data_IF_917005298984
#
_entry.id   IF_917005298984
#
_cell.length_a   1.000
_cell.length_b   1.000
_cell.length_c   1.000
_cell.angle_alpha   90.00
_cell.angle_beta   90.00
_cell.angle_gamma   90.00
#
_symmetry.space_group_name_H-M   'P 1'
#
loop_
_entity.id
_entity.type
_entity.pdbx_description
1 polymer ?
#
# COMPACT_ATOMS: atom_id res chain seq x y z
N UNK A 1 24.49 60.68 -1.82
CA UNK A 1 24.46 59.19 -2.95
C UNK A 1 25.29 57.82 -1.90
N UNK A 2 24.35 57.30 -1.16
CA UNK A 2 24.23 56.12 -0.04
C UNK A 2 25.01 54.96 -0.92
N UNK A 3 25.92 54.90 -1.16
CA UNK A 3 26.75 53.36 -1.40
C UNK A 3 26.22 52.29 -0.97
N UNK A 4 25.54 51.35 -1.13
CA UNK A 4 24.92 50.00 -0.56
C UNK A 4 26.16 49.26 -0.32
N UNK A 5 26.72 48.67 0.49
CA UNK A 5 28.25 47.65 0.45
C UNK A 5 26.88 46.69 0.56
N UNK A 6 26.76 45.63 -0.70
CA UNK A 6 26.14 43.92 -0.18
C UNK A 6 27.24 43.62 -0.05
N UNK A 7 27.81 42.56 1.51
CA UNK A 7 28.45 41.43 2.02
C UNK A 7 27.64 40.42 1.02
N UNK A 8 28.96 40.03 -0.30
CA UNK A 8 28.10 38.76 -0.41
C UNK A 8 29.14 37.68 0.62
N UNK A 9 28.70 37.34 1.38
CA UNK A 9 29.25 35.78 1.78
C UNK A 9 29.24 34.18 1.44
N UNK A 10 30.67 34.31 0.43
CA UNK A 10 30.24 32.80 -0.27
C UNK A 10 30.94 32.37 0.65
N UNK A 11 30.24 31.26 1.26
CA UNK A 11 30.48 30.00 2.06
C UNK A 11 30.58 28.67 0.89
N UNK A 12 32.09 28.90 0.83
CA UNK A 12 32.49 27.78 0.39
C UNK A 12 32.94 26.72 0.86
N UNK A 13 32.12 25.77 0.86
CA UNK A 13 31.97 24.67 1.72
C UNK A 13 32.98 23.30 1.29
N UNK A 14 33.90 23.73 1.89
CA UNK A 14 35.11 22.92 1.43
C UNK A 14 35.17 21.57 2.49
N UNK A 15 34.63 20.39 2.14
CA UNK A 15 34.37 19.03 2.71
C UNK A 15 35.60 19.22 3.44
N UNK A 16 36.20 19.17 4.93
CA UNK A 16 37.57 18.35 4.96
C UNK A 16 37.53 16.88 5.09
N UNK A 17 37.40 16.45 4.10
CA UNK A 17 37.76 15.02 4.42
C UNK A 17 39.00 14.33 5.24
N UNK A 18 39.21 15.13 6.18
CA UNK A 18 40.13 14.26 6.95
C UNK A 18 39.99 13.28 7.62
N UNK A 19 40.19 12.08 6.98
CA UNK A 19 40.13 10.80 7.41
C UNK A 19 39.92 9.55 6.70
N UNK A 20 39.40 8.56 6.89
CA UNK A 20 39.42 7.00 6.00
C UNK A 20 39.33 6.95 4.73
N UNK A 21 38.47 8.29 3.96
CA UNK A 21 38.53 8.62 2.77
C UNK A 21 39.44 9.45 1.60
N UNK A 22 40.55 9.89 2.45
CA UNK A 22 41.75 10.41 1.77
C UNK A 22 42.67 9.13 1.69
N UNK A 23 42.54 8.07 2.73
CA UNK A 23 43.20 6.84 2.72
C UNK A 23 42.68 5.68 1.24
N UNK A 24 42.00 5.90 1.31
CA UNK A 24 41.00 5.37 0.17
C UNK A 24 41.14 5.62 -1.48
N UNK A 25 41.46 6.97 -1.35
CA UNK A 25 41.58 7.42 -2.49
C UNK A 25 43.36 7.68 -2.70
N UNK A 26 43.84 7.89 -1.99
CA UNK A 26 45.29 7.77 -1.78
C UNK A 26 46.01 6.36 -2.35
N UNK A 27 45.23 5.56 -1.93
CA UNK A 27 45.43 4.09 -2.36
C UNK A 27 45.24 3.52 -3.93
N UNK A 28 43.99 4.37 -4.35
CA UNK A 28 44.13 4.48 -5.57
C UNK A 28 45.27 4.92 -6.93
N UNK A 29 46.26 5.96 -6.27
CA UNK A 29 46.82 6.53 -7.02
C UNK A 29 48.53 6.15 -7.23
N UNK A 30 48.64 4.85 -6.60
CA UNK A 30 49.67 4.11 -6.32
C UNK A 30 50.29 3.63 -7.82
N UNK A 31 51.80 4.37 -8.24
CA UNK A 31 52.50 4.05 -9.37
C UNK A 31 52.11 2.66 -9.70
N UNK A 32 51.47 2.45 -10.93
CA UNK A 32 51.26 1.34 -12.15
C UNK A 32 52.77 0.75 -12.23
N UNK A 33 53.47 0.40 -11.33
CA UNK A 33 54.73 -0.68 -11.15
C UNK A 33 54.46 -2.33 -10.63
N UNK A 34 53.30 -2.13 -10.24
CA UNK A 34 53.22 -3.43 -9.34
C UNK A 34 51.37 -3.48 -9.85
N UNK A 35 51.24 -3.47 -10.69
CA UNK A 35 50.06 -3.79 -11.28
C UNK A 35 50.02 -5.29 -11.82
N UNK A 36 50.05 -5.87 -10.78
CA UNK A 36 49.31 -7.66 -11.23
C UNK A 36 48.49 -7.44 -12.28
N UNK A 37 48.39 -7.92 -13.35
CA UNK A 37 47.47 -7.79 -14.51
C UNK A 37 46.26 -8.56 -13.68
N UNK A 38 45.44 -7.26 -13.30
CA UNK A 38 43.76 -7.96 -12.34
C UNK A 38 42.91 -8.75 -13.76
N UNK A 39 43.63 -9.87 -14.29
CA UNK A 39 42.89 -10.67 -15.26
C UNK A 39 41.42 -10.85 -14.16
N UNK A 40 39.98 -9.78 -14.82
CA UNK A 40 39.13 -9.74 -14.30
C UNK A 40 38.51 -11.58 -14.90
N UNK A 41 38.07 -12.16 -14.04
CA UNK A 41 37.39 -13.40 -13.92
C UNK A 41 36.01 -13.68 -14.41
N UNK A 42 36.27 -14.38 -15.64
CA UNK A 42 34.91 -14.45 -16.36
C UNK A 42 34.12 -14.75 -15.44
N UNK A 43 33.29 -14.45 -14.92
CA UNK A 43 31.71 -14.98 -14.62
C UNK A 43 31.14 -14.93 -15.76
N UNK A 44 30.59 -16.71 -15.76
CA UNK A 44 29.67 -17.04 -16.50
C UNK A 44 28.04 -16.04 -16.05
N UNK A 45 28.17 -15.09 -17.33
CA UNK A 45 26.76 -14.52 -17.38
C UNK A 45 25.81 -15.59 -17.81
N UNK A 46 25.31 -16.11 -16.84
CA UNK A 46 23.97 -17.15 -17.21
C UNK A 46 23.13 -15.95 -17.32
N UNK A 47 22.56 -15.60 -18.49
CA UNK A 47 21.06 -14.78 -18.64
C UNK A 47 20.43 -15.57 -17.71
N UNK A 48 19.53 -14.78 -16.97
CA UNK A 48 18.73 -15.29 -16.02
C UNK A 48 17.24 -14.95 -17.32
N UNK A 49 17.12 -16.01 -18.11
CA UNK A 49 15.85 -16.24 -19.20
C UNK A 49 14.80 -15.73 -17.84
N UNK A 50 14.44 -14.42 -18.89
CA UNK A 50 12.49 -14.37 -17.74
C UNK A 50 11.75 -15.60 -17.61
N UNK A 51 12.19 -16.32 -17.09
CA UNK A 51 11.38 -17.79 -16.79
C UNK A 51 11.39 -17.80 -15.40
N UNK A 52 10.87 -16.80 -14.59
CA UNK A 52 10.43 -16.60 -13.79
C UNK A 52 8.88 -16.55 -13.89
N UNK A 53 8.29 -17.33 -14.80
CA UNK A 53 6.48 -17.11 -14.40
C UNK A 53 6.30 -17.33 -13.18
N UNK A 54 5.92 -16.11 -12.80
CA UNK A 54 5.39 -15.62 -10.94
C UNK A 54 4.41 -17.34 -11.05
N UNK A 55 4.35 -17.92 -10.31
CA UNK A 55 3.73 -18.91 -9.59
C UNK A 55 3.10 -18.14 -8.61
N UNK A 56 2.08 -17.12 -8.69
CA UNK A 56 0.89 -16.81 -8.41
C UNK A 56 0.66 -17.35 -8.38
N UNK A 57 0.53 -18.26 -6.74
CA UNK A 57 -0.78 -19.07 -6.79
C UNK A 57 -1.66 -18.71 -6.64
N UNK A 58 -2.64 -18.67 -8.08
CA UNK A 58 -4.15 -17.75 -7.68
C UNK A 58 -4.48 -18.49 -6.81
N UNK A 59 -4.90 -18.47 -5.57
CA UNK A 59 -6.33 -18.79 -4.45
C UNK A 59 -7.37 -18.71 -5.50
N UNK A 60 -7.44 -19.92 -5.50
CA UNK A 60 -8.44 -19.99 -6.70
C UNK A 60 -10.09 -19.16 -5.76
N UNK A 61 -10.26 -18.34 -5.99
CA UNK A 61 -11.37 -17.59 -6.23
C UNK A 61 -12.64 -17.88 -6.03
N UNK A 62 -12.85 -18.14 -4.67
CA UNK A 62 -14.04 -19.16 -5.13
C UNK A 62 -15.67 -17.98 -5.32
N UNK A 63 -16.26 -17.77 -6.38
CA UNK A 63 -17.01 -16.61 -6.90
C UNK A 63 -18.61 -17.18 -6.36
N UNK A 64 -19.30 -16.47 -5.49
CA UNK A 64 -20.55 -16.62 -5.08
C UNK A 64 -21.11 -16.20 -5.88
N UNK A 65 -22.31 -17.15 -6.58
CA UNK A 65 -22.87 -16.72 -7.30
C UNK A 65 -24.57 -16.11 -7.09
N UNK A 66 -25.00 -15.37 -7.15
CA UNK A 66 -26.62 -14.96 -6.90
C UNK A 66 -27.39 -14.30 -7.88
N UNK A 67 -28.62 -14.74 -8.25
CA UNK A 67 -29.62 -14.88 -9.60
C UNK A 67 -30.77 -13.72 -8.59
N UNK A 68 -30.67 -13.09 -9.80
CA UNK A 68 -31.72 -11.92 -9.81
C UNK A 68 -32.67 -11.86 -11.20
N UNK A 69 -33.64 -12.09 -10.79
CA UNK A 69 -34.78 -12.22 -11.93
C UNK A 69 -34.23 -13.27 -13.01
N UNK A 70 -33.69 -14.08 -12.68
CA UNK A 70 -32.96 -15.13 -13.31
C UNK A 70 -31.34 -14.96 -14.59
N UNK A 71 -31.09 -14.11 -14.10
CA UNK A 71 -29.89 -13.09 -14.34
C UNK A 71 -28.93 -13.24 -13.24
N UNK A 72 -27.63 -14.07 -13.59
CA UNK A 72 -26.62 -14.65 -13.04
C UNK A 72 -25.78 -13.10 -12.13
N UNK A 73 -25.80 -12.92 -11.26
CA UNK A 73 -24.68 -11.36 -10.33
C UNK A 73 -23.48 -12.72 -9.76
N UNK A 74 -22.21 -12.04 -10.20
CA UNK A 74 -21.34 -12.27 -9.60
C UNK A 74 -21.16 -11.36 -8.02
N UNK A 75 -21.15 -12.08 -7.36
CA UNK A 75 -20.81 -11.50 -5.96
C UNK A 75 -19.41 -11.21 -5.90
N UNK A 76 -18.68 -9.61 -5.51
CA UNK A 76 -17.73 -9.47 -4.99
C UNK A 76 -16.81 -9.92 -4.31
N UNK A 77 -15.74 -10.62 -4.31
CA UNK A 77 -15.07 -11.60 -3.04
C UNK A 77 -14.38 -10.69 -1.98
N UNK A 78 -14.50 -10.18 -1.11
CA UNK A 78 -13.50 -9.80 0.01
C UNK A 78 -11.62 -10.20 -0.37
N UNK A 79 -11.12 -8.85 -0.28
CA UNK A 79 -10.30 -8.84 -0.14
C UNK A 79 -9.40 -9.22 1.18
N UNK A 80 -8.52 -9.90 0.74
CA UNK A 80 -7.70 -10.72 2.06
C UNK A 80 -6.75 -9.78 2.68
N UNK A 81 -6.37 -9.79 3.88
CA UNK A 81 -5.69 -9.26 4.65
C UNK A 81 -4.62 -9.13 4.16
N UNK A 82 -3.78 -8.40 4.08
CA UNK A 82 -2.10 -8.42 3.72
C UNK A 82 -1.06 -8.56 4.73
N UNK A 83 -0.48 -9.65 4.65
CA UNK A 83 0.41 -10.11 5.67
C UNK A 83 2.03 -9.79 5.86
N UNK A 84 2.22 -8.97 4.29
CA UNK A 84 3.60 -8.32 4.25
C UNK A 84 3.85 -6.26 4.75
N UNK A 85 3.21 -6.43 5.77
CA UNK A 85 3.40 -5.13 6.18
C UNK A 85 4.75 -4.65 6.68
N UNK A 86 5.79 -4.08 5.79
CA UNK A 86 6.99 -3.48 6.32
C UNK A 86 7.27 -2.49 7.53
N UNK A 87 6.13 -1.54 7.79
CA UNK A 87 6.23 -0.07 8.49
C UNK A 87 7.29 0.45 8.50
N UNK A 88 8.02 0.52 6.87
CA UNK A 88 8.85 1.13 6.70
C UNK A 88 9.12 2.43 6.09
N UNK A 89 7.68 2.86 5.11
CA UNK A 89 7.00 4.02 4.81
C UNK A 89 7.47 3.91 3.59
N UNK A 90 7.07 3.06 2.73
CA UNK A 90 7.00 2.64 1.43
C UNK A 90 6.05 4.00 0.30
N UNK A 91 6.60 4.09 -0.62
CA UNK A 91 5.94 5.04 -1.70
C UNK A 91 4.43 4.23 -1.88
N UNK A 92 4.40 3.29 -1.66
CA UNK A 92 2.98 2.60 -2.09
C UNK A 92 3.27 1.75 -0.83
N UNK A 93 2.33 2.11 -0.02
CA UNK A 93 1.75 1.24 1.38
C UNK A 93 0.83 -0.10 0.69
N UNK A 94 1.22 -1.07 1.35
CA UNK A 94 -0.11 -2.47 1.13
C UNK A 94 -1.03 -1.98 1.49
N UNK A 95 -0.84 -1.67 2.85
CA UNK A 95 -2.58 -1.10 3.43
C UNK A 95 -3.32 -0.03 2.69
N UNK A 96 -2.98 0.67 2.05
CA UNK A 96 -3.26 1.88 0.70
C UNK A 96 -4.06 1.03 0.13
N UNK A 97 -2.91 0.29 -0.61
CA UNK A 97 -3.79 -0.46 -1.82
C UNK A 97 -4.98 -1.20 -1.02
N UNK A 98 -4.81 -2.09 -0.13
CA UNK A 98 -6.01 -2.84 0.63
C UNK A 98 -6.86 -1.90 0.87
N UNK A 99 -6.88 -0.98 1.21
CA UNK A 99 -7.88 0.07 1.01
C UNK A 99 -8.76 0.59 -0.14
N UNK A 100 -7.95 0.50 -1.07
CA UNK A 100 -8.26 0.78 -2.53
C UNK A 100 -9.16 -0.37 -2.58
N UNK A 101 -8.43 -1.44 -2.89
CA UNK A 101 -9.69 -2.76 -3.03
C UNK A 101 -11.03 -3.10 -2.21
N UNK A 102 -10.72 -2.62 -1.27
CA UNK A 102 -12.02 -2.47 -0.36
C UNK A 102 -13.24 -1.65 -0.40
N UNK A 103 -12.69 -0.89 -0.98
CA UNK A 103 -12.98 0.70 -1.21
C UNK A 103 -14.33 -0.23 -2.23
N UNK A 104 -13.34 -0.21 -3.43
CA UNK A 104 -14.01 -0.90 -4.85
C UNK A 104 -14.99 -2.09 -4.55
N UNK A 105 -14.46 -3.30 -3.44
CA UNK A 105 -15.42 -4.30 -3.13
C UNK A 105 -16.77 -3.60 -2.47
N UNK A 106 -16.93 -2.81 -1.29
CA UNK A 106 -17.88 -2.40 -0.76
C UNK A 106 -19.07 -1.37 -1.88
N UNK A 107 -18.01 -1.06 -2.98
CA UNK A 107 -18.94 -0.09 -3.80
C UNK A 107 -19.69 -0.81 -4.79
N UNK A 108 -18.96 -1.79 -5.23
CA UNK A 108 -19.75 -3.34 -6.41
C UNK A 108 -20.86 -4.00 -5.45
N UNK A 109 -20.60 -4.08 -4.22
CA UNK A 109 -21.54 -4.81 -2.85
C UNK A 109 -22.44 -3.70 -2.85
N UNK A 110 -22.56 -2.49 -3.02
CA UNK A 110 -24.03 -1.10 -2.89
C UNK A 110 -24.46 -1.38 -3.69
N UNK A 111 -23.96 -1.79 -5.14
CA UNK A 111 -24.40 -1.57 -6.33
C UNK A 111 -25.41 -2.76 -6.54
N UNK A 112 -24.91 -4.25 -6.29
CA UNK A 112 -25.75 -5.33 -6.21
C UNK A 112 -26.92 -5.34 -5.46
N UNK A 113 -26.85 -4.33 -4.18
CA UNK A 113 -27.79 -4.42 -3.17
C UNK A 113 -28.81 -3.22 -3.53
N UNK A 114 -28.23 -2.30 -4.39
CA UNK A 114 -29.31 -1.30 -4.93
C UNK A 114 -30.09 -1.73 -6.32
N UNK A 115 -29.59 -2.59 -7.21
CA UNK A 115 -30.13 -3.40 -7.97
C UNK A 115 -31.50 -4.60 -7.40
N UNK A 116 -30.91 -5.42 -6.39
CA UNK A 116 -31.81 -6.13 -5.65
C UNK A 116 -32.82 -5.33 -5.40
N UNK A 117 -32.92 -4.01 -4.16
CA UNK A 117 -34.09 -3.33 -3.61
C UNK A 117 -35.01 -2.29 -4.49
N UNK A 118 -34.37 -2.16 -6.15
CA UNK A 118 -35.37 -1.61 -7.21
C UNK A 118 -36.06 -2.64 -8.01
N UNK A 119 -35.29 -4.30 -8.20
CA UNK A 119 -35.69 -4.96 -8.30
C UNK A 119 -37.39 -5.44 -7.47
N UNK A 120 -37.17 -4.86 -6.25
CA UNK A 120 -38.43 -5.75 -5.26
C UNK A 120 -37.91 -7.16 -4.83
N UNK A 121 -37.41 -7.40 -4.42
CA UNK A 121 -36.32 -9.04 -4.83
C UNK A 121 -35.89 -8.95 -3.06
N UNK A 122 -36.25 -9.92 -2.12
CA UNK A 122 -35.56 -10.35 -0.68
C UNK A 122 -34.10 -10.14 -0.82
N UNK A 123 -33.47 -9.46 -0.11
CA UNK A 123 -31.73 -9.41 -0.21
C UNK A 123 -31.36 -10.72 0.45
N UNK A 124 -30.49 -11.34 -0.78
CA UNK A 124 -29.64 -12.58 -0.28
C UNK A 124 -28.86 -12.30 1.29
N UNK A 125 -28.68 -13.48 1.88
CA UNK A 125 -27.64 -12.76 3.63
C UNK A 125 -26.70 -12.43 3.32
N UNK A 126 -25.80 -12.85 2.14
CA UNK A 126 -24.57 -12.38 1.84
C UNK A 126 -24.26 -10.86 1.77
N UNK A 127 -25.62 -10.16 1.15
CA UNK A 127 -25.99 -8.45 0.98
C UNK A 127 -26.29 -7.91 2.34
N UNK A 128 -27.28 -8.66 3.02
CA UNK A 128 -27.55 -8.14 4.70
C UNK A 128 -26.22 -7.60 5.14
N UNK A 129 -25.95 -6.20 5.70
CA UNK A 129 -25.11 -5.69 7.05
C UNK A 129 -25.01 -6.29 7.80
N UNK A 130 -24.00 -7.22 7.99
CA UNK A 130 -23.88 -7.04 9.42
C UNK A 130 -23.92 -6.31 10.60
N UNK A 131 -24.39 -6.20 11.35
CA UNK A 131 -24.51 -5.31 12.76
C UNK A 131 -23.53 -4.39 13.21
N UNK A 132 -22.59 -5.15 12.80
CA UNK A 132 -21.66 -4.52 13.17
C UNK A 132 -20.97 -3.19 12.95
N UNK A 133 -20.53 -3.75 11.34
CA UNK A 133 -21.14 -1.73 10.24
C UNK A 133 -21.99 -1.07 11.29
N UNK A 134 -23.07 -1.22 11.85
CA UNK A 134 -24.21 0.20 12.29
C UNK A 134 -23.80 -0.04 13.77
N UNK A 135 -22.89 -0.75 14.54
CA UNK A 135 -23.04 -1.03 15.62
C UNK A 135 -21.23 -0.04 16.02
N UNK A 136 -20.51 -0.17 15.07
CA UNK A 136 -19.53 1.07 15.00
C UNK A 136 -19.34 2.41 14.57
N UNK A 137 -20.47 2.49 13.94
CA UNK A 137 -20.82 3.84 13.45
C UNK A 137 -21.55 4.79 14.79
N UNK A 138 -22.01 4.29 15.75
CA UNK A 138 -22.67 5.19 16.61
C UNK A 138 -21.75 4.80 17.56
N UNK A 139 -21.00 6.31 18.00
CA UNK A 139 -20.22 6.28 19.06
C UNK A 139 -20.61 5.67 20.23
N UNK A 140 -20.09 5.07 21.36
CA UNK A 140 -20.26 4.34 22.39
C UNK A 140 -20.96 5.35 23.37
N UNK A 141 -20.63 6.61 22.92
CA UNK A 141 -20.87 7.98 23.83
C UNK A 141 -22.20 8.32 23.56
N UNK A 142 -22.22 8.45 22.23
CA UNK A 142 -23.30 8.48 21.58
C UNK A 142 -24.74 8.27 21.86
N UNK A 143 -24.51 6.93 22.24
CA UNK A 143 -25.10 5.07 22.41
C UNK A 143 -25.65 5.74 23.88
N UNK A 144 -24.72 6.13 24.91
CA UNK A 144 -25.02 6.06 26.31
C UNK A 144 -25.95 7.05 26.55
N UNK A 145 -25.80 7.94 25.90
CA UNK A 145 -26.77 9.20 26.00
C UNK A 145 -27.87 9.22 25.84
N UNK A 146 -27.92 8.71 23.98
CA UNK A 146 -29.68 8.06 24.18
C UNK A 146 -30.69 7.06 24.80
N UNK A 147 -29.72 5.98 24.83
CA UNK A 147 -30.03 5.02 26.08
C UNK A 147 -30.59 6.01 27.65
N UNK A 148 -29.73 6.91 27.90
CA UNK A 148 -29.94 7.84 28.83
C UNK A 148 -31.75 8.26 29.35
N UNK A 149 -31.26 9.39 27.82
CA UNK A 149 -32.40 10.29 27.55
C UNK A 149 -33.94 9.38 27.54
N UNK A 150 -33.77 7.93 26.86
CA UNK A 150 -35.00 7.23 27.04
C UNK A 150 -35.39 6.73 27.89
N UNK A 151 -34.24 6.59 28.84
CA UNK A 151 -34.81 5.66 30.58
C UNK A 151 -35.13 6.63 31.15
N UNK A 152 -35.07 8.18 31.02
CA UNK A 152 -35.65 9.49 31.57
C UNK A 152 -36.83 10.06 31.02
N UNK A 153 -37.14 9.67 29.64
CA UNK A 153 -38.57 10.05 28.88
C UNK A 153 -39.58 8.93 29.45
N UNK A 154 -40.07 8.19 30.27
CA UNK A 154 -40.54 7.13 30.75
C UNK A 154 -41.10 7.59 31.73
#
# INVERSE_FOLDING_TARGET
MSRLFIRSLSYRRTPHYNGWWDLILNKASLPTAMATERMPLSIPFEAIEPTQTATTTAVASQSNVVYLKGKQIQLPQKPASPDNCCMSGCVHCVWDLYQEDMEEYNEKKREIRDQFKEAGEPLPPELQKRQDDQAEEMDPTMKAFLEMEKKLKR
#
